data_IF_015531749316
#
_entry.id   IF_015531749316
#
_cell.length_a   1.000
_cell.length_b   1.000
_cell.length_c   1.000
_cell.angle_alpha   90.00
_cell.angle_beta   90.00
_cell.angle_gamma   90.00
#
_symmetry.space_group_name_H-M   'P 1'
#
loop_
_entity.id
_entity.type
_entity.pdbx_description
1 polymer ?
#
# COMPACT_ATOMS: atom_id res chain seq x y z
N UNK A 1 -9.68 77.06 -10.20
CA UNK A 1 -9.54 76.37 -9.44
C UNK A 1 -10.05 74.84 -9.42
N UNK A 2 -8.95 73.41 -10.23
CA UNK A 2 -8.16 73.00 -9.13
C UNK A 2 -9.49 71.99 -8.78
N UNK A 3 -8.65 70.40 -9.30
CA UNK A 3 -7.94 69.68 -9.56
C UNK A 3 -8.37 68.91 -10.64
N UNK A 4 -7.13 68.65 -11.96
CA UNK A 4 -7.11 67.42 -12.14
C UNK A 4 -6.52 65.94 -11.20
N UNK A 5 -7.01 64.84 -10.92
CA UNK A 5 -6.19 63.78 -11.00
C UNK A 5 -6.65 62.68 -11.65
N UNK A 6 -5.22 62.27 -12.66
CA UNK A 6 -4.98 60.83 -12.91
C UNK A 6 -4.75 59.82 -12.22
N UNK A 7 -5.58 59.08 -12.14
CA UNK A 7 -4.87 57.46 -12.21
C UNK A 7 -5.40 56.20 -12.88
N UNK A 8 -3.99 56.19 -13.57
CA UNK A 8 -3.67 54.87 -14.29
C UNK A 8 -4.13 53.70 -13.03
N UNK A 9 -4.88 52.98 -13.52
CA UNK A 9 -5.05 52.01 -13.61
C UNK A 9 -3.99 50.97 -13.66
N UNK A 10 -3.00 50.80 -12.59
CA UNK A 10 -2.10 49.94 -12.75
C UNK A 10 -2.30 48.83 -12.33
N UNK A 11 -2.28 47.81 -12.79
CA UNK A 11 -2.16 46.28 -12.69
C UNK A 11 -2.86 45.20 -12.93
N UNK A 12 -1.69 44.70 -14.16
CA UNK A 12 -2.10 43.70 -14.62
C UNK A 12 -1.94 42.63 -13.34
N UNK A 13 -2.58 41.99 -12.92
CA UNK A 13 -2.53 41.00 -12.22
C UNK A 13 -2.71 39.51 -13.05
N UNK A 14 -1.30 38.86 -13.28
CA UNK A 14 -1.32 38.07 -13.65
C UNK A 14 -1.35 37.29 -12.39
N UNK A 15 -2.28 36.46 -12.02
CA UNK A 15 -2.25 35.67 -11.33
C UNK A 15 -1.81 34.41 -11.82
N UNK A 16 -0.78 33.94 -11.95
CA UNK A 16 0.08 33.24 -11.96
C UNK A 16 -0.70 31.90 -10.90
N UNK A 17 -1.38 30.96 -11.39
CA UNK A 17 -1.80 29.87 -10.69
C UNK A 17 -1.26 29.03 -10.60
N UNK A 18 -0.04 29.21 -9.78
CA UNK A 18 0.83 28.30 -9.27
C UNK A 18 0.54 27.16 -8.25
N UNK A 19 -1.11 26.92 -8.00
CA UNK A 19 -1.57 26.13 -7.34
C UNK A 19 -0.96 24.41 -7.57
N UNK A 20 -0.95 24.11 -9.02
CA UNK A 20 -0.74 22.99 -9.29
C UNK A 20 0.87 22.17 -9.25
N UNK A 21 1.95 23.29 -8.56
CA UNK A 21 3.09 22.42 -7.84
C UNK A 21 2.26 21.60 -6.57
N UNK A 22 1.55 20.65 -6.27
CA UNK A 22 1.79 19.75 -5.24
C UNK A 22 2.65 19.20 -5.43
N UNK A 23 3.41 19.62 -4.28
CA UNK A 23 5.08 19.29 -4.02
C UNK A 23 4.69 17.97 -3.16
N UNK A 24 5.32 17.12 -3.74
CA UNK A 24 5.07 15.77 -3.19
C UNK A 24 5.71 15.53 -1.27
N UNK A 25 4.39 15.93 -0.75
CA UNK A 25 4.43 16.01 0.59
C UNK A 25 5.04 14.88 1.09
N UNK A 26 6.31 14.36 1.54
CA UNK A 26 7.07 13.62 1.85
C UNK A 26 6.14 12.54 2.60
N UNK A 27 6.25 11.44 2.56
CA UNK A 27 5.28 10.43 2.69
C UNK A 27 5.42 10.29 4.04
N UNK A 28 5.07 11.12 5.44
CA UNK A 28 5.78 11.32 7.34
C UNK A 28 5.43 9.81 7.43
N UNK A 29 4.99 8.64 6.91
CA UNK A 29 5.33 7.26 7.65
C UNK A 29 6.25 6.26 7.23
N UNK A 30 7.07 7.10 6.48
CA UNK A 30 8.23 6.12 5.88
C UNK A 30 9.22 5.91 7.11
N UNK A 31 9.25 4.42 7.56
CA UNK A 31 10.47 4.12 8.20
C UNK A 31 11.70 3.40 7.17
N UNK A 32 12.59 3.66 7.09
CA UNK A 32 13.56 3.12 5.86
C UNK A 32 14.03 1.74 6.69
N UNK A 33 13.53 0.75 6.63
CA UNK A 33 14.23 -0.46 6.74
C UNK A 33 15.68 -0.49 6.53
N UNK A 34 16.56 -0.95 6.91
CA UNK A 34 17.98 -0.90 5.99
C UNK A 34 17.54 -2.00 5.32
N UNK A 35 18.80 -1.71 4.16
CA UNK A 35 18.34 -2.88 3.18
C UNK A 35 18.70 -4.17 2.69
N UNK A 36 18.70 -5.08 4.19
CA UNK A 36 19.09 -6.52 4.12
C UNK A 36 17.51 -7.12 4.58
N UNK A 37 16.97 -6.22 5.89
CA UNK A 37 15.26 -6.78 5.49
C UNK A 37 14.45 -6.46 4.48
N UNK A 38 14.39 -5.60 3.39
CA UNK A 38 13.89 -5.50 1.89
C UNK A 38 14.14 -6.28 1.53
N UNK A 39 15.44 -6.46 1.14
CA UNK A 39 16.18 -7.55 0.38
C UNK A 39 14.95 -9.46 0.25
N UNK A 40 15.61 -9.57 1.82
CA UNK A 40 14.52 -10.52 2.28
C UNK A 40 12.98 -10.33 2.25
N UNK A 41 12.01 -9.63 2.31
CA UNK A 41 10.95 -9.45 1.70
C UNK A 41 11.00 -9.36 0.27
N UNK A 42 11.42 -8.67 -0.42
CA UNK A 42 11.00 -9.23 -1.25
C UNK A 42 11.37 -10.35 -1.99
N UNK A 43 12.41 -10.89 -1.50
CA UNK A 43 12.36 -12.66 -2.08
C UNK A 43 11.25 -13.89 -0.88
N UNK A 44 10.82 -13.34 -0.26
CA UNK A 44 9.78 -14.03 0.83
C UNK A 44 8.05 -13.97 -0.33
N UNK A 45 8.20 -12.65 -1.01
CA UNK A 45 7.05 -11.92 -1.89
C UNK A 45 7.41 -12.75 -3.26
N UNK A 46 8.50 -12.92 -3.99
CA UNK A 46 9.03 -12.88 -5.54
C UNK A 46 8.49 -13.43 -5.88
N UNK A 47 7.57 -14.59 -5.74
CA UNK A 47 6.53 -15.82 -6.27
C UNK A 47 5.09 -15.28 -6.61
N UNK A 48 4.51 -14.39 -5.98
CA UNK A 48 3.12 -13.69 -5.40
C UNK A 48 2.79 -12.71 -6.62
N UNK A 49 2.19 -12.85 -7.53
CA UNK A 49 2.33 -11.22 -8.35
C UNK A 49 1.04 -10.80 -8.19
N UNK A 50 0.94 -11.27 -6.73
CA UNK A 50 -0.80 -9.86 -6.46
C UNK A 50 0.57 -8.96 -5.50
N UNK A 51 1.56 -9.39 -4.25
CA UNK A 51 2.18 -8.79 -3.64
C UNK A 51 3.64 -7.88 -4.11
N UNK A 52 4.18 -8.64 -4.91
CA UNK A 52 5.49 -8.47 -5.57
C UNK A 52 5.66 -7.04 -6.20
N UNK A 53 4.41 -6.51 -6.92
CA UNK A 53 4.87 -5.13 -7.29
C UNK A 53 4.84 -4.23 -6.36
N UNK A 54 3.82 -4.47 -5.03
CA UNK A 54 3.50 -3.74 -3.97
C UNK A 54 4.79 -3.38 -2.90
N UNK A 55 5.38 -4.77 -2.75
CA UNK A 55 6.89 -4.79 -2.15
C UNK A 55 8.08 -4.07 -2.68
N UNK A 56 8.00 -4.76 -4.24
CA UNK A 56 8.54 -3.62 -4.70
C UNK A 56 8.48 -2.22 -5.45
N UNK A 57 7.52 -1.69 -4.47
CA UNK A 57 7.47 -0.24 -4.75
C UNK A 57 7.56 0.41 -3.82
N UNK A 58 7.16 -0.62 -2.35
CA UNK A 58 7.56 0.03 -1.25
C UNK A 58 8.81 -0.06 -0.63
N UNK A 59 9.77 -0.68 -0.88
CA UNK A 59 11.26 -1.27 -1.08
C UNK A 59 12.33 -1.23 -1.90
N UNK A 60 11.92 -0.20 -3.36
CA UNK A 60 12.92 -0.39 -4.04
C UNK A 60 12.30 0.96 -4.91
N UNK A 61 11.40 0.96 -5.66
CA UNK A 61 11.27 1.68 -6.17
C UNK A 61 10.54 3.35 -6.06
N UNK A 62 10.41 3.69 -5.13
CA UNK A 62 9.72 4.72 -4.55
C UNK A 62 11.25 5.51 -5.04
N UNK A 63 12.09 5.69 -5.13
CA UNK A 63 13.56 6.41 -4.81
C UNK A 63 14.15 6.15 -6.16
N UNK A 64 13.95 5.15 -7.38
CA UNK A 64 13.70 5.03 -8.68
C UNK A 64 13.65 6.44 -9.40
N UNK A 65 14.95 6.86 -10.16
CA UNK A 65 14.56 8.31 -10.60
C UNK A 65 14.14 8.21 -12.40
N UNK A 66 14.22 6.98 -12.80
CA UNK A 66 13.74 6.26 -13.58
C UNK A 66 12.25 5.93 -14.59
N UNK A 67 11.77 6.01 -13.38
CA UNK A 67 9.96 5.31 -13.39
C UNK A 67 9.53 6.61 -13.85
N UNK A 68 8.63 6.26 -14.76
CA UNK A 68 7.56 7.35 -15.44
C UNK A 68 6.59 7.86 -14.41
N UNK A 69 6.12 9.28 -14.56
CA UNK A 69 5.17 9.55 -13.17
C UNK A 69 3.55 8.78 -13.71
N UNK A 70 3.88 8.23 -14.81
CA UNK A 70 2.39 7.44 -15.06
C UNK A 70 2.89 5.65 -14.14
N UNK A 71 4.01 5.34 -14.25
CA UNK A 71 4.37 4.17 -13.74
C UNK A 71 4.69 4.35 -12.13
N UNK A 72 4.51 5.18 -11.66
CA UNK A 72 5.17 5.56 -10.22
C UNK A 72 3.76 5.98 -9.71
N UNK A 73 2.85 6.29 -9.81
CA UNK A 73 1.60 6.76 -9.63
C UNK A 73 0.56 5.65 -9.69
N UNK A 74 0.75 4.86 -10.77
CA UNK A 74 0.11 3.30 -10.79
C UNK A 74 0.34 2.26 -9.54
N UNK A 75 2.02 2.28 -9.40
CA UNK A 75 2.50 1.87 -8.18
C UNK A 75 1.97 2.00 -6.39
N UNK A 76 2.10 3.72 -6.50
CA UNK A 76 1.56 4.32 -5.67
C UNK A 76 -0.20 4.03 -5.04
N UNK A 77 -0.79 4.40 -6.12
CA UNK A 77 -1.98 3.54 -5.69
C UNK A 77 -2.18 2.38 -5.35
N UNK A 78 -1.34 1.47 -6.24
CA UNK A 78 -1.51 -0.40 -5.59
C UNK A 78 -1.10 -0.25 -4.13
N UNK A 79 -0.29 0.49 -3.90
CA UNK A 79 0.50 0.37 -2.68
C UNK A 79 -0.06 1.33 -1.65
N UNK A 80 -0.92 1.95 -1.71
CA UNK A 80 -1.57 3.16 -0.65
C UNK A 80 -2.01 2.43 0.57
N UNK A 81 -2.42 1.31 0.46
CA UNK A 81 -3.24 0.31 1.47
C UNK A 81 -2.10 -0.35 2.67
N UNK A 82 -0.76 -0.37 2.23
CA UNK A 82 0.39 -0.78 2.58
C UNK A 82 1.57 -0.61 2.91
N UNK A 83 1.84 -1.24 4.28
CA UNK A 83 3.43 -0.79 4.71
C UNK A 83 4.39 -1.33 4.62
N UNK A 84 5.32 -1.21 5.25
CA UNK A 84 6.46 -2.06 5.36
C UNK A 84 7.10 -1.73 6.65
N UNK A 85 6.46 -2.52 7.70
CA UNK A 85 7.63 -2.72 8.71
C UNK A 85 8.02 -3.67 9.97
N UNK A 86 9.30 -3.55 10.37
CA UNK A 86 9.57 -4.72 11.27
C UNK A 86 9.67 -5.98 10.24
N UNK A 87 10.13 -5.61 8.79
CA UNK A 87 10.83 -6.69 7.89
C UNK A 87 9.88 -7.27 7.09
N UNK A 88 7.77 -7.05 7.59
CA UNK A 88 7.17 -7.47 7.20
C UNK A 88 6.10 -6.73 6.49
N UNK A 89 4.93 -7.28 5.77
CA UNK A 89 4.46 -6.12 4.72
C UNK A 89 3.22 -6.06 5.64
N UNK A 90 2.40 -5.24 5.97
CA UNK A 90 1.31 -5.32 6.91
C UNK A 90 -0.10 -4.77 5.62
N UNK A 91 -1.23 -4.53 5.84
CA UNK A 91 -1.78 -3.91 4.86
C UNK A 91 -2.54 -3.36 6.30
N UNK A 92 -2.87 -2.04 5.89
CA UNK A 92 -3.40 -0.84 7.12
C UNK A 92 -4.75 -0.16 6.60
N UNK A 93 -5.36 -0.43 5.33
CA UNK A 93 -6.35 0.09 4.93
C UNK A 93 -7.34 -0.41 3.80
N UNK A 94 -8.50 -0.02 2.78
CA UNK A 94 -9.01 -0.29 1.97
C UNK A 94 -10.37 -0.75 2.26
N UNK A 95 -11.19 -0.94 1.41
CA UNK A 95 -12.89 -1.37 1.50
C UNK A 95 -12.90 -2.40 2.66
N UNK A 96 -12.04 -2.99 3.12
CA UNK A 96 -12.19 -4.22 3.84
C UNK A 96 -11.43 -4.05 4.99
N UNK A 97 -10.77 -3.33 5.64
CA UNK A 97 -9.72 -2.95 6.71
C UNK A 97 -10.89 -2.31 7.68
N UNK A 98 -11.74 -2.27 7.83
CA UNK A 98 -12.63 -1.73 9.39
C UNK A 98 -12.87 -3.24 10.02
N UNK A 99 -12.84 -4.43 9.80
CA UNK A 99 -12.75 -5.48 10.54
C UNK A 99 -11.69 -5.98 11.19
N UNK A 100 -10.51 -5.56 10.35
CA UNK A 100 -8.89 -6.28 10.98
C UNK A 100 -7.89 -4.70 10.52
N UNK A 101 -7.84 -3.82 11.45
CA UNK A 101 -7.32 -2.42 10.90
C UNK A 101 -5.43 -2.38 10.58
N UNK A 102 -4.67 -3.58 11.17
CA UNK A 102 -3.39 -4.00 10.56
C UNK A 102 -3.69 -5.45 10.74
N UNK A 103 -2.98 -5.86 9.67
CA UNK A 103 -2.67 -7.33 9.49
C UNK A 103 -1.57 -7.97 8.80
N UNK A 104 -1.17 -8.69 8.90
CA UNK A 104 0.14 -9.44 8.39
C UNK A 104 -0.18 -9.63 6.88
N UNK A 105 0.20 -9.65 5.73
CA UNK A 105 0.07 -9.44 4.20
C UNK A 105 1.28 -11.30 4.74
N UNK A 106 0.49 -11.98 3.94
CA UNK A 106 1.54 -13.10 3.39
C UNK A 106 1.50 -13.89 2.01
N UNK A 107 2.21 -14.37 1.55
CA UNK A 107 2.20 -14.74 0.54
C UNK A 107 1.15 -16.10 -0.11
N UNK A 108 0.40 -15.77 -1.14
CA UNK A 108 -0.78 -17.09 -0.89
C UNK A 108 -0.15 -18.31 -1.04
N UNK A 109 0.71 -18.65 -1.24
CA UNK A 109 1.38 -20.36 -1.00
C UNK A 109 1.58 -20.33 0.90
N UNK A 110 1.77 -19.22 1.64
CA UNK A 110 1.84 -19.65 2.90
C UNK A 110 0.37 -19.38 3.59
N UNK A 111 -0.30 -18.57 2.90
CA UNK A 111 -1.88 -18.71 3.08
C UNK A 111 -2.32 -19.38 3.18
N UNK A 112 -2.47 -20.46 2.16
CA UNK A 112 -3.00 -22.23 2.45
C UNK A 112 -2.19 -22.70 2.96
N UNK A 113 -0.90 -22.46 3.53
CA UNK A 113 -0.65 -23.50 4.92
C UNK A 113 -1.32 -23.32 5.71
N UNK A 114 -1.71 -22.02 5.95
CA UNK A 114 -2.55 -21.52 7.04
C UNK A 114 -3.70 -21.96 7.08
N UNK A 115 -4.12 -22.31 6.53
CA UNK A 115 -5.72 -22.10 5.58
C UNK A 115 -5.81 -24.44 6.30
N UNK A 116 -4.76 -24.90 5.92
CA UNK A 116 -4.76 -26.80 5.94
C UNK A 116 -4.51 -26.52 7.20
N UNK A 117 -3.60 -25.81 7.99
CA UNK A 117 -3.13 -26.21 9.12
C UNK A 117 -4.71 -25.66 10.22
N UNK A 118 -5.23 -24.73 9.55
CA UNK A 118 -6.75 -24.19 10.75
C UNK A 118 -7.60 -25.24 10.65
N UNK A 119 -7.74 -26.33 9.37
CA UNK A 119 -8.61 -27.39 9.34
C UNK A 119 -8.20 -28.81 10.17
N UNK A 120 -6.70 -28.71 10.11
CA UNK A 120 -6.22 -30.11 10.83
C UNK A 120 -6.07 -29.69 12.66
N UNK A 121 -6.34 -28.67 13.27
CA UNK A 121 -6.33 -28.41 14.26
C UNK A 121 -7.81 -28.82 15.09
N UNK A 122 -8.62 -28.68 14.19
CA UNK A 122 -10.27 -28.66 14.88
C UNK A 122 -11.48 -29.00 13.83
N UNK A 123 -11.23 -29.43 13.11
CA UNK A 123 -12.23 -29.77 11.83
C UNK A 123 -13.18 -28.62 11.56
N UNK A 124 -12.56 -27.66 12.21
CA UNK A 124 -13.68 -26.41 12.68
C UNK A 124 -13.98 -25.63 10.51
N UNK A 125 -15.24 -25.73 10.62
CA UNK A 125 -16.29 -25.52 9.54
C UNK A 125 -15.47 -24.10 8.50
N UNK A 126 -15.51 -24.10 7.65
CA UNK A 126 -14.69 -23.19 6.64
C UNK A 126 -14.81 -21.61 7.15
N UNK A 127 -15.99 -21.32 7.86
CA UNK A 127 -16.36 -19.72 8.13
C UNK A 127 -15.76 -19.49 9.22
N UNK A 128 -15.36 -20.36 10.23
CA UNK A 128 -14.46 -20.39 11.41
C UNK A 128 -13.02 -20.15 11.29
N UNK A 129 -12.92 -20.75 10.25
CA UNK A 129 -11.11 -20.56 9.66
C UNK A 129 -10.66 -19.32 9.29
N UNK A 130 -11.68 -19.11 8.11
CA UNK A 130 -11.83 -17.94 7.52
C UNK A 130 -11.96 -16.79 8.28
N UNK A 131 -13.11 -16.48 9.40
CA UNK A 131 -12.76 -15.30 9.93
C UNK A 131 -11.29 -15.75 11.32
N UNK A 132 -11.01 -16.84 11.84
CA UNK A 132 -9.76 -16.82 12.91
C UNK A 132 -8.69 -16.20 11.67
N UNK A 133 -8.12 -16.77 10.68
CA UNK A 133 -7.35 -16.03 9.86
C UNK A 133 -7.23 -14.61 9.52
N UNK A 134 -8.28 -13.63 9.19
CA UNK A 134 -8.32 -12.48 8.93
C UNK A 134 -8.21 -12.07 9.52
N UNK A 135 -8.57 -12.35 11.02
CA UNK A 135 -7.85 -11.25 12.57
C UNK A 135 -6.23 -11.06 12.59
N UNK A 136 -5.67 -11.70 11.43
CA UNK A 136 -4.18 -12.02 11.79
C UNK A 136 -3.52 -11.40 10.49
N UNK A 137 -4.06 -12.69 9.21
CA UNK A 137 -3.47 -12.73 8.05
C UNK A 137 -4.10 -11.45 6.87
N UNK A 138 -3.43 -11.50 5.47
CA UNK A 138 -4.06 -11.09 4.13
C UNK A 138 -3.39 -12.18 3.16
N UNK A 139 -4.35 -12.58 2.59
CA UNK A 139 -3.61 -12.75 1.11
C UNK A 139 -4.74 -12.98 -0.04
N UNK A 140 -4.37 -12.68 -1.23
CA UNK A 140 -5.52 -12.64 -2.17
C UNK A 140 -6.23 -13.63 -1.89
N UNK A 141 -7.56 -14.08 -2.40
CA UNK A 141 -8.32 -15.42 -2.68
C UNK A 141 -8.26 -16.39 -1.09
N UNK A 142 -8.03 -15.42 -0.18
CA UNK A 142 -8.14 -16.10 1.37
C UNK A 142 -9.10 -16.84 1.15
N UNK A 143 -10.13 -16.43 1.27
CA UNK A 143 -11.91 -17.33 1.03
C UNK A 143 -11.75 -18.98 0.34
N UNK A 144 -11.28 -18.50 -0.84
CA UNK A 144 -11.34 -20.16 -1.79
C UNK A 144 -9.77 -20.82 -1.10
N UNK A 145 -8.82 -20.42 -0.80
CA UNK A 145 -8.01 -21.01 -0.65
C UNK A 145 -8.08 -22.04 0.60
N UNK A 146 -9.09 -21.18 1.60
CA UNK A 146 -9.54 -21.73 2.68
C UNK A 146 -10.74 -22.87 2.59
N UNK A 147 -11.17 -22.78 1.82
CA UNK A 147 -12.91 -23.61 1.13
C UNK A 147 -11.71 -25.33 0.38
N UNK A 148 -10.57 -24.74 -0.31
CA UNK A 148 -9.82 -26.03 -1.21
C UNK A 148 -8.91 -26.35 -0.46
N UNK A 149 -8.67 -25.94 1.23
CA UNK A 149 -7.75 -26.51 1.85
C UNK A 149 -8.45 -27.77 3.14
N UNK A 150 -9.55 -28.20 2.86
CA UNK A 150 -10.70 -29.12 3.99
C UNK A 150 -10.13 -30.43 3.48
#
# INVERSE_FOLDING_TARGET
MSHADRDVDGGLHNVVADWEEKDLVPDVFTVLVEGDANARLRERFKDDAYFRDIVEWLTALRTDPSLSHAQAKRARLRARDYVVEDGKLWRIGGKHAYRAPRVECIPAAEGRERAAECHAHGHWGRDVCEESLRTRFFWPNMRRDTVDAI
#
